data_IF_152010318436
#
_entry.id   IF_152010318436
#
_cell.length_a   1.000
_cell.length_b   1.000
_cell.length_c   1.000
_cell.angle_alpha   90.00
_cell.angle_beta   90.00
_cell.angle_gamma   90.00
#
_symmetry.space_group_name_H-M   'P 1'
#
loop_
_entity.id
_entity.type
_entity.pdbx_description
1 polymer ?
#
# COMPACT_ATOMS: atom_id res chain seq x y z
N UNK A 1 7.61 -17.09 -1.46
CA UNK A 1 7.83 -16.06 -3.20
C UNK A 1 5.87 -15.85 -3.26
N UNK A 2 5.68 -15.08 -3.94
CA UNK A 2 4.34 -15.05 -5.00
C UNK A 2 4.63 -14.72 -6.54
N UNK A 3 4.07 -14.83 -7.23
CA UNK A 3 3.96 -14.50 -8.43
C UNK A 3 2.97 -13.66 -8.78
N UNK A 4 2.94 -12.35 -9.53
CA UNK A 4 1.71 -10.90 -9.65
C UNK A 4 2.12 -10.99 -11.40
N UNK A 5 1.48 -11.43 -11.94
CA UNK A 5 1.56 -11.03 -13.41
C UNK A 5 2.90 -11.43 -14.56
N UNK A 6 3.03 -12.77 -13.53
CA UNK A 6 4.91 -13.30 -14.02
C UNK A 6 5.64 -12.64 -13.54
N UNK A 7 5.51 -11.37 -12.57
CA UNK A 7 6.91 -11.03 -11.93
C UNK A 7 6.90 -11.91 -10.38
N UNK A 8 8.04 -12.48 -10.02
CA UNK A 8 8.35 -13.46 -9.20
C UNK A 8 9.19 -12.71 -7.83
N UNK A 9 8.68 -12.52 -6.89
CA UNK A 9 8.40 -11.74 -5.26
C UNK A 9 8.88 -12.47 -4.49
N UNK A 10 9.99 -12.71 -3.70
CA UNK A 10 10.37 -13.00 -2.33
C UNK A 10 10.17 -12.49 -1.51
N UNK A 11 9.13 -13.15 -0.55
CA UNK A 11 9.15 -11.97 0.62
C UNK A 11 9.32 -12.32 1.85
N UNK A 12 9.25 -11.58 3.01
CA UNK A 12 9.37 -11.79 4.48
C UNK A 12 8.63 -11.10 5.17
N UNK A 13 7.96 -11.95 5.96
CA UNK A 13 6.63 -11.64 6.66
C UNK A 13 7.54 -10.76 8.38
N UNK A 14 7.07 -9.93 8.57
CA UNK A 14 7.69 -9.44 9.99
C UNK A 14 6.78 -10.27 11.02
N UNK A 15 5.82 -10.50 10.86
CA UNK A 15 4.82 -11.42 11.97
C UNK A 15 3.94 -11.76 12.02
N UNK A 16 3.26 -13.23 11.92
CA UNK A 16 2.04 -13.77 11.61
C UNK A 16 1.50 -14.30 13.02
N UNK A 17 -0.27 -13.56 13.85
CA UNK A 17 -0.68 -14.10 14.48
C UNK A 17 -1.77 -14.88 14.05
N UNK A 18 -2.46 -15.54 14.87
CA UNK A 18 -3.02 -17.16 14.67
C UNK A 18 -4.04 -17.40 15.54
N UNK A 19 -5.41 -16.55 14.91
CA UNK A 19 -6.37 -16.53 15.88
C UNK A 19 -6.82 -18.52 16.65
N UNK A 20 -7.95 -17.86 17.64
CA UNK A 20 -7.89 -19.85 18.70
C UNK A 20 -8.78 -20.11 17.63
N UNK A 21 -9.52 -19.68 16.70
CA UNK A 21 -10.00 -20.38 15.39
C UNK A 21 -9.21 -20.44 14.39
N UNK A 22 -8.24 -20.46 13.56
CA UNK A 22 -7.18 -20.74 13.56
C UNK A 22 -6.75 -19.58 12.07
N UNK A 23 -7.55 -18.61 12.51
CA UNK A 23 -7.36 -17.59 11.49
C UNK A 23 -6.03 -16.94 11.41
N UNK A 24 -5.63 -16.18 10.14
CA UNK A 24 -4.08 -15.77 10.39
C UNK A 24 -4.27 -14.06 10.08
N UNK A 25 -3.82 -13.39 10.89
CA UNK A 25 -3.58 -11.82 10.97
C UNK A 25 -2.14 -11.60 10.74
N UNK A 26 -1.96 -10.76 9.75
CA UNK A 26 -0.63 -10.20 9.13
C UNK A 26 0.15 -9.18 9.74
N UNK A 27 1.18 -8.81 10.75
CA UNK A 27 1.14 -8.09 10.96
C UNK A 27 2.95 -7.43 10.67
N UNK A 28 2.95 -6.33 10.31
CA UNK A 28 4.25 -5.43 9.75
C UNK A 28 4.36 -4.22 10.50
N UNK A 29 5.63 -4.27 10.98
CA UNK A 29 6.57 -2.90 12.10
C UNK A 29 6.68 -1.79 11.49
N UNK A 30 6.21 -0.47 11.98
CA UNK A 30 6.74 0.59 11.52
C UNK A 30 6.72 1.41 12.26
N UNK A 31 7.55 2.77 11.78
CA UNK A 31 8.12 3.54 12.78
C UNK A 31 7.96 4.97 12.32
N UNK A 32 7.45 4.87 11.03
CA UNK A 32 7.35 6.38 10.55
C UNK A 32 5.44 6.44 10.60
N UNK A 33 4.95 7.74 10.14
CA UNK A 33 3.88 7.67 9.94
C UNK A 33 3.14 7.35 8.86
N UNK A 34 2.00 6.19 9.62
CA UNK A 34 1.20 5.40 8.36
C UNK A 34 -0.44 5.95 8.38
N UNK A 35 -0.64 5.88 7.29
CA UNK A 35 -1.91 5.85 7.21
C UNK A 35 -2.90 4.99 6.46
N UNK A 36 -3.58 4.29 7.14
CA UNK A 36 -4.38 3.06 6.61
C UNK A 36 -5.12 3.28 4.94
N UNK A 37 -5.46 4.06 4.77
CA UNK A 37 -5.91 4.48 3.81
C UNK A 37 -4.74 4.03 2.14
N UNK A 38 -3.63 4.18 2.49
CA UNK A 38 -2.67 4.03 1.86
C UNK A 38 -2.85 2.58 1.15
N UNK A 39 -3.57 1.55 1.99
CA UNK A 39 -3.26 0.16 1.07
C UNK A 39 -5.51 0.11 0.55
N UNK A 40 -5.69 1.32 0.54
CA UNK A 40 -7.05 1.41 -1.02
C UNK A 40 -7.07 2.20 -1.82
N UNK A 41 -5.45 2.38 -2.23
CA UNK A 41 -5.65 3.33 -3.24
C UNK A 41 -5.41 2.60 -4.45
N UNK A 42 -6.14 3.00 -5.83
CA UNK A 42 -5.34 2.33 -7.15
C UNK A 42 -4.16 1.80 -6.96
N UNK A 43 -3.07 3.00 -7.30
CA UNK A 43 -1.88 2.84 -7.52
C UNK A 43 -1.61 2.77 -5.42
N UNK A 44 -1.50 1.74 -4.85
CA UNK A 44 -1.43 0.96 -3.56
C UNK A 44 -0.25 1.60 -2.99
N UNK A 45 -0.13 2.66 -2.05
CA UNK A 45 1.12 3.36 -1.64
C UNK A 45 1.88 2.69 -0.87
N UNK A 46 1.27 1.79 0.30
CA UNK A 46 1.88 0.92 1.06
C UNK A 46 1.88 -0.31 0.62
N UNK A 47 2.54 -1.37 -0.03
CA UNK A 47 1.94 -2.30 -0.88
C UNK A 47 2.24 -3.79 0.14
N UNK A 48 3.25 -3.61 0.53
CA UNK A 48 3.68 -4.65 1.45
C UNK A 48 3.03 -5.56 2.31
N UNK A 49 1.69 -5.20 3.33
CA UNK A 49 0.78 -6.23 3.76
C UNK A 49 -0.19 -6.23 2.71
N UNK A 50 -0.83 -5.26 1.84
CA UNK A 50 -1.78 -6.16 0.59
C UNK A 50 -0.99 -7.48 -0.12
N UNK A 51 -0.03 -7.07 -0.49
CA UNK A 51 1.40 -8.11 -1.24
C UNK A 51 1.04 -9.23 -0.56
N UNK A 52 1.68 -9.63 0.98
CA UNK A 52 1.64 -10.80 1.67
C UNK A 52 0.04 -11.37 2.13
N UNK A 53 -1.43 -10.64 2.38
CA UNK A 53 -2.39 -10.41 1.84
C UNK A 53 -2.76 -11.90 0.68
N UNK A 54 -2.16 -11.27 -0.51
CA UNK A 54 -2.07 -12.23 -1.44
C UNK A 54 -2.15 -13.83 -1.87
N UNK A 55 -1.12 -13.96 -0.68
CA UNK A 55 -0.11 -15.03 -0.88
C UNK A 55 -0.71 -15.95 0.37
N UNK A 56 -0.97 -15.28 1.54
CA UNK A 56 -1.57 -15.57 2.41
C UNK A 56 -2.94 -15.53 3.03
N UNK A 57 -3.88 -15.46 2.15
CA UNK A 57 -5.52 -15.12 2.18
C UNK A 57 -5.35 -14.84 3.98
N UNK A 58 -5.27 -14.13 4.87
CA UNK A 58 -5.47 -13.91 5.70
C UNK A 58 -6.87 -13.12 6.10
N UNK A 59 -7.31 -12.89 7.36
CA UNK A 59 -8.10 -12.65 8.04
C UNK A 59 -8.26 -11.10 8.38
N UNK A 60 -6.99 -10.76 8.54
CA UNK A 60 -6.90 -9.63 8.96
C UNK A 60 -5.14 -8.56 8.82
N UNK A 61 -5.27 -7.31 8.30
CA UNK A 61 -3.69 -7.59 8.31
C UNK A 61 -4.01 -5.86 8.95
N UNK A 62 -2.66 -5.86 9.94
CA UNK A 62 -2.40 -4.49 10.97
C UNK A 62 -1.00 -4.13 10.73
N UNK A 63 -0.51 -2.87 10.97
CA UNK A 63 0.46 -1.99 11.41
C UNK A 63 0.57 -2.30 12.77
N UNK A 64 1.78 -2.52 13.59
CA UNK A 64 2.54 -2.53 14.71
C UNK A 64 3.27 -0.95 14.29
N UNK A 65 2.53 0.30 14.70
CA UNK A 65 3.04 1.38 14.71
C UNK A 65 3.99 1.87 15.79
N UNK A 66 5.24 1.94 15.49
CA UNK A 66 5.79 2.21 16.88
C UNK A 66 6.73 3.20 17.04
N UNK A 67 6.55 4.81 17.60
CA UNK A 67 7.06 6.14 17.72
C UNK A 67 7.05 6.13 18.96
N UNK A 68 8.16 7.01 18.96
CA UNK A 68 8.44 7.72 20.31
C UNK A 68 7.51 8.26 21.32
N UNK A 69 6.78 7.84 22.44
CA UNK A 69 5.82 8.63 22.96
C UNK A 69 4.45 7.96 22.34
N UNK A 70 4.17 7.07 21.58
CA UNK A 70 2.92 6.15 20.90
C UNK A 70 3.20 4.81 20.30
N UNK A 71 2.41 3.99 20.62
CA UNK A 71 2.25 2.88 20.43
C UNK A 71 0.98 2.77 19.65
N UNK A 72 0.44 2.33 17.82
CA UNK A 72 -0.86 2.25 17.95
C UNK A 72 -0.80 1.07 16.89
N UNK A 73 -2.13 0.31 16.87
CA UNK A 73 -2.62 -0.56 16.22
C UNK A 73 -3.28 0.42 14.92
N UNK A 74 -3.11 0.04 13.60
CA UNK A 74 -3.83 0.36 12.28
C UNK A 74 -4.02 -0.81 11.80
N UNK A 75 -5.65 -1.47 11.38
CA UNK A 75 -5.87 -2.26 11.11
C UNK A 75 -6.97 -2.35 10.06
N UNK A 76 -7.03 -4.12 8.93
CA UNK A 76 -8.19 -3.87 8.42
C UNK A 76 -8.45 -5.75 8.38
N UNK A 77 -9.99 -5.77 9.03
CA UNK A 77 -9.71 -7.55 9.16
C UNK A 77 -11.53 -7.60 8.70
N UNK A 78 -11.40 -8.91 8.46
CA UNK A 78 -12.81 -9.26 8.10
C UNK A 78 -14.20 -8.97 9.31
N UNK A 79 -14.64 -8.51 8.99
CA UNK A 79 -15.76 -8.60 10.15
C UNK A 79 -16.52 -9.66 10.50
N UNK A 80 -16.68 -11.03 9.59
CA UNK A 80 -17.28 -12.00 9.58
C UNK A 80 -16.46 -12.99 10.69
N UNK A 81 -14.83 -12.67 10.95
CA UNK A 81 -13.92 -13.26 11.22
C UNK A 81 -14.39 -12.86 12.94
N UNK A 82 -13.78 -14.29 13.68
CA UNK A 82 -13.91 -13.75 15.29
C UNK A 82 -12.51 -12.55 15.64
N UNK A 83 -12.21 -12.55 14.66
CA UNK A 83 -10.97 -11.19 15.16
C UNK A 83 -11.86 -9.93 16.41
N UNK A 84 -11.68 -10.18 17.42
CA UNK A 84 -11.88 -9.52 18.26
C UNK A 84 -10.64 -8.49 19.14
N UNK A 85 -11.46 -7.76 19.66
CA UNK A 85 -10.19 -6.68 20.76
C UNK A 85 -11.00 -5.07 20.31
N UNK A 86 -10.74 -3.83 21.80
CA UNK A 86 -10.55 -3.01 21.15
C UNK A 86 -9.45 -2.23 20.91
N UNK A 87 -8.49 -3.32 20.75
CA UNK A 87 -7.23 -2.56 19.87
C UNK A 87 -7.46 -2.67 18.29
N UNK A 88 -7.90 -3.30 17.83
CA UNK A 88 -8.16 -3.98 16.67
C UNK A 88 -9.57 -2.84 15.62
N UNK A 89 -9.00 -1.73 15.08
CA UNK A 89 -9.70 -0.94 14.67
C UNK A 89 -9.71 -0.91 13.10
N UNK A 90 -10.87 -0.98 12.07
CA UNK A 90 -11.21 -0.67 11.23
C UNK A 90 -11.51 0.87 10.72
N UNK A 91 -10.74 1.51 9.90
CA UNK A 91 -10.35 2.87 9.19
C UNK A 91 -12.33 3.20 8.70
N UNK A 92 -12.69 4.38 9.28
CA UNK A 92 -14.29 4.64 8.75
C UNK A 92 -14.20 4.70 7.15
N UNK A 93 -13.46 5.26 6.48
CA UNK A 93 -13.88 5.50 5.22
C UNK A 93 -13.06 4.68 3.69
N UNK A 94 -13.33 3.42 4.03
CA UNK A 94 -12.41 2.22 3.28
C UNK A 94 -13.42 2.65 1.61
N UNK A 95 -13.18 3.10 0.74
CA UNK A 95 -13.31 3.21 -0.83
C UNK A 95 -14.62 1.92 -1.20
N UNK A 96 -15.36 2.29 -1.78
CA UNK A 96 -16.65 1.49 -1.81
C UNK A 96 -15.97 0.54 -3.47
N UNK A 97 -15.22 1.47 -3.91
CA UNK A 97 -14.33 0.53 -5.47
C UNK A 97 -13.58 -0.34 -4.90
N UNK A 98 -13.27 -0.29 -3.47
CA UNK A 98 -12.45 -1.84 -2.89
C UNK A 98 -13.27 -3.19 -2.82
N UNK A 99 -14.66 -2.89 -2.90
CA UNK A 99 -15.35 -4.11 -2.51
C UNK A 99 -15.66 -4.15 -1.46
N UNK A 100 -15.24 -3.20 -0.51
CA UNK A 100 -15.54 -3.23 1.07
C UNK A 100 -16.88 -3.74 1.13
N UNK A 101 -17.42 -4.01 2.17
CA UNK A 101 -17.35 -4.66 3.08
C UNK A 101 -17.05 -6.33 3.39
N UNK A 102 -17.11 -6.57 1.62
CA UNK A 102 -16.54 -8.10 1.52
C UNK A 102 -15.29 -8.41 1.61
N UNK A 103 -14.68 -9.02 2.39
CA UNK A 103 -13.11 -9.05 2.84
C UNK A 103 -12.33 -10.14 1.35
N UNK A 104 -13.02 -11.04 0.88
CA UNK A 104 -12.84 -11.63 -0.73
C UNK A 104 -12.66 -10.40 -1.62
N UNK A 105 -13.33 -9.74 -1.47
CA UNK A 105 -13.66 -8.91 -2.67
C UNK A 105 -12.23 -7.40 -2.64
N UNK A 106 -11.90 -7.35 -1.40
CA UNK A 106 -10.75 -6.57 -1.38
C UNK A 106 -9.03 -7.58 -1.26
N UNK A 107 -9.60 -8.26 -1.24
CA UNK A 107 -8.02 -9.32 -1.54
C UNK A 107 -8.08 -9.22 -3.22
N UNK A 108 -9.17 -9.52 -3.56
CA UNK A 108 -9.31 -9.32 -5.00
C UNK A 108 -8.44 -7.92 -5.39
N UNK A 109 -9.16 -7.21 -4.94
CA UNK A 109 -9.01 -5.57 -5.31
C UNK A 109 -7.60 -5.39 -5.28
N UNK A 110 -7.31 -5.66 -3.66
CA UNK A 110 -5.55 -5.69 -3.76
C UNK A 110 -4.55 -6.42 -5.09
N UNK A 111 -5.24 -7.73 -5.00
CA UNK A 111 -4.16 -8.63 -6.07
C UNK A 111 -4.28 -7.56 -7.60
N UNK A 112 -5.55 -7.83 -7.90
CA UNK A 112 -5.60 -6.36 -9.49
C UNK A 112 -4.80 -5.32 -9.23
N UNK A 113 -4.59 -4.84 -8.44
CA UNK A 113 -3.94 -3.29 -8.50
C UNK A 113 -2.55 -3.63 -8.58
N UNK A 114 -1.84 -4.62 -7.24
CA UNK A 114 -0.74 -5.43 -7.92
C UNK A 114 -0.23 -5.96 -9.21
N UNK A 115 -1.07 -6.51 -9.80
CA UNK A 115 -1.26 -7.08 -11.05
C UNK A 115 -0.41 -6.19 -12.03
N UNK A 116 -1.42 -5.17 -12.05
CA UNK A 116 -1.47 -3.75 -13.01
C UNK A 116 -0.28 -3.33 -12.30
N UNK A 117 0.34 -2.90 -11.42
CA UNK A 117 1.77 -2.63 -11.08
C UNK A 117 2.87 -3.23 -11.61
N UNK A 118 2.86 -4.54 -11.42
CA UNK A 118 3.29 -5.50 -12.21
C UNK A 118 4.01 -5.89 -13.50
N UNK A 119 2.29 -6.05 -14.34
CA UNK A 119 2.57 -5.58 -15.56
C UNK A 119 3.67 -4.38 -15.91
N UNK A 120 3.27 -3.29 -15.27
CA UNK A 120 3.88 -2.15 -15.80
C UNK A 120 5.14 -2.01 -15.83
N UNK A 121 5.65 -2.55 -14.66
CA UNK A 121 6.98 -2.55 -14.10
C UNK A 121 7.71 -3.52 -15.69
N UNK A 122 6.92 -5.00 -15.62
CA UNK A 122 7.77 -6.05 -16.77
C UNK A 122 7.71 -5.85 -17.93
N UNK A 123 6.51 -4.69 -18.63
CA UNK A 123 7.10 -4.13 -19.63
C UNK A 123 7.64 -2.44 -19.81
N UNK A 124 8.24 -2.39 -18.69
CA UNK A 124 9.46 -1.53 -18.81
C UNK A 124 8.58 0.09 -19.11
N UNK A 125 7.92 0.48 -18.43
CA UNK A 125 6.74 1.43 -18.24
C UNK A 125 7.42 2.40 -16.88
N UNK A 126 7.98 3.38 -18.22
CA UNK A 126 9.25 4.49 -16.87
C UNK A 126 8.47 5.84 -16.95
N UNK A 127 6.71 5.78 -16.74
CA UNK A 127 6.46 7.14 -16.52
C UNK A 127 6.54 7.69 -15.35
N UNK A 128 7.15 9.38 -15.73
CA UNK A 128 7.34 10.36 -14.64
C UNK A 128 6.15 10.25 -13.91
N UNK A 129 5.38 9.46 -12.76
CA UNK A 129 3.96 10.30 -11.87
C UNK A 129 4.87 10.03 -10.65
N UNK A 130 4.99 11.47 -9.73
CA UNK A 130 5.40 10.89 -8.35
C UNK A 130 3.92 10.94 -7.62
N UNK A 131 3.33 10.11 -6.64
CA UNK A 131 2.07 10.05 -6.17
C UNK A 131 1.77 11.54 -5.38
N UNK A 132 2.45 12.05 -4.54
CA UNK A 132 2.34 13.10 -4.48
C UNK A 132 3.49 14.19 -4.49
N UNK A 133 2.90 14.94 -5.52
CA UNK A 133 4.70 15.54 -6.50
C UNK A 133 4.94 16.33 -5.42
N UNK A 134 4.61 17.24 -4.36
CA UNK A 134 5.65 17.93 -3.50
C UNK A 134 6.72 16.96 -2.31
N UNK A 135 6.16 16.31 -2.00
CA UNK A 135 6.76 15.24 -1.23
C UNK A 135 7.35 14.60 -1.44
N UNK A 136 7.13 13.63 -3.00
CA UNK A 136 7.56 12.64 -3.51
C UNK A 136 9.03 13.07 -3.90
N UNK A 137 8.97 14.37 -4.50
CA UNK A 137 10.13 14.95 -5.57
C UNK A 137 11.39 15.64 -4.14
N UNK A 138 10.76 15.70 -2.69
CA UNK A 138 11.43 16.63 -2.03
C UNK A 138 12.55 15.18 -1.19
N UNK A 139 11.80 14.38 -1.68
CA UNK A 139 12.28 12.72 -0.97
C UNK A 139 13.02 12.14 -1.45
N UNK A 140 12.95 11.89 -3.05
CA UNK A 140 13.49 11.21 -4.29
C UNK A 140 14.85 11.89 -4.30
N UNK A 141 15.97 10.96 -4.88
CA UNK A 141 17.44 11.24 -5.26
C UNK A 141 17.61 11.37 -6.35
N UNK A 142 16.66 11.52 -7.37
CA UNK A 142 17.26 11.50 -8.66
C UNK A 142 16.50 12.22 -9.74
N UNK A 143 16.49 13.68 -9.18
CA UNK A 143 15.80 14.97 -9.87
C UNK A 143 16.32 15.20 -10.76
N UNK A 144 17.75 15.19 -10.84
CA UNK A 144 18.41 14.86 -12.21
C UNK A 144 18.47 14.54 -13.18
N UNK A 145 17.67 13.70 -13.30
CA UNK A 145 17.72 12.36 -14.13
C UNK A 145 16.33 12.46 -14.53
N UNK A 146 15.18 12.46 -13.87
CA UNK A 146 14.19 13.01 -14.01
C UNK A 146 13.35 14.22 -14.86
N UNK A 147 14.18 15.17 -14.83
CA UNK A 147 13.88 16.75 -15.28
C UNK A 147 12.34 17.10 -15.43
N UNK A 148 11.58 16.22 -14.29
CA UNK A 148 10.61 16.72 -13.89
C UNK A 148 9.83 18.67 -13.86
N UNK A 149 11.24 19.03 -13.19
CA UNK A 149 11.32 20.68 -12.55
C UNK A 149 11.83 21.86 -14.10
N UNK A 150 12.18 20.74 -14.89
CA UNK A 150 12.19 21.83 -16.11
C UNK A 150 11.16 22.00 -17.20
N UNK A 151 10.19 21.49 -16.90
CA UNK A 151 8.67 21.39 -17.55
C UNK A 151 7.40 22.43 -16.63
N UNK A 152 8.12 22.80 -15.86
CA UNK A 152 7.69 24.16 -15.17
C UNK A 152 8.30 25.63 -15.41
N UNK A 153 9.13 25.49 -16.34
CA UNK A 153 10.03 27.04 -16.89
C UNK A 153 9.37 27.87 -17.98
N UNK A 154 8.26 27.04 -18.61
CA UNK A 154 7.52 28.19 -20.35
C UNK A 154 6.11 28.16 -19.78
N UNK A 155 6.16 29.80 -19.67
CA UNK A 155 4.93 30.53 -19.50
C UNK A 155 4.21 30.04 -20.78
N UNK A 156 2.85 30.57 -20.45
CA UNK A 156 1.44 30.24 -21.73
C UNK A 156 2.03 30.36 -22.96
N UNK A 157 3.04 31.62 -23.13
CA UNK A 157 3.68 32.29 -24.58
C UNK A 157 4.41 31.24 -25.16
N UNK A 158 5.10 30.15 -24.30
CA UNK A 158 6.41 29.43 -24.75
C UNK A 158 8.09 29.76 -24.43
N UNK A 159 7.91 31.00 -23.77
CA UNK A 159 9.36 31.36 -23.89
C UNK A 159 9.81 31.17 -21.85
N UNK A 160 11.28 31.22 -22.06
CA UNK A 160 11.44 30.77 -20.71
C UNK A 160 11.38 31.63 -19.49
N UNK A 161 11.09 31.49 -18.27
CA UNK A 161 11.10 32.54 -17.38
C UNK A 161 12.74 32.80 -16.72
N UNK A 162 13.33 33.37 -17.10
CA UNK A 162 14.51 33.92 -16.01
C UNK A 162 14.34 34.23 -14.78
#
# INVERSE_FOLDING_TARGET
>A
SITLGGLKLHLRIDRIDITPEGHAILIDYKTGSVKPSAWFTKRIQDPQLPLYACRLLPRGIAFANITKGSTKWISVYDKTSSIRGKIWKIPRNIPEETGWPEWEKLLIFWKDQLEIIAEEFLNGKLVIVPIKKEETCRKCGYQSLCRIGESGMIDKSGEFLE
#
